data_IF_616893041939
#
_entry.id   IF_616893041939
#
_cell.length_a   1.000
_cell.length_b   1.000
_cell.length_c   1.000
_cell.angle_alpha   90.00
_cell.angle_beta   90.00
_cell.angle_gamma   90.00
#
_symmetry.space_group_name_H-M   'P 1'
#
loop_
_entity.id
_entity.type
_entity.pdbx_description
1 polymer ?
#
# COMPACT_ATOMS: atom_id res chain seq x y z
N UNK A 1 -8.73 2.39 11.19
CA UNK A 1 -7.97 3.20 9.83
C UNK A 1 -8.31 4.37 9.07
N UNK A 2 -9.91 4.89 8.86
CA UNK A 2 -10.48 5.77 7.96
C UNK A 2 -9.62 7.17 9.01
N UNK A 3 -10.03 7.24 10.24
CA UNK A 3 -9.54 8.14 11.12
C UNK A 3 -7.90 8.69 10.65
N UNK A 4 -7.18 7.60 11.03
CA UNK A 4 -5.66 7.99 10.61
C UNK A 4 -5.13 8.21 9.61
N UNK A 5 -5.76 7.91 8.54
CA UNK A 5 -5.88 7.67 6.91
C UNK A 5 -6.24 9.09 6.65
N UNK A 6 -7.67 9.55 6.91
CA UNK A 6 -8.31 11.12 6.78
C UNK A 6 -7.55 12.41 7.11
N UNK A 7 -7.01 12.17 8.72
CA UNK A 7 -6.47 12.73 9.47
C UNK A 7 -5.08 12.88 9.45
N UNK A 8 -3.66 12.33 8.73
CA UNK A 8 -2.71 11.53 8.72
C UNK A 8 -1.42 12.69 9.55
N UNK A 9 -1.92 13.98 8.92
CA UNK A 9 -0.72 14.91 9.23
C UNK A 9 -1.27 15.62 10.36
N UNK A 10 -2.07 15.26 11.57
CA UNK A 10 -2.30 15.53 12.40
C UNK A 10 -1.69 14.61 13.46
N UNK A 11 -1.73 13.29 12.98
CA UNK A 11 -0.48 12.10 13.72
C UNK A 11 0.80 12.42 13.23
N UNK A 12 1.57 13.47 12.54
CA UNK A 12 2.77 13.22 12.38
C UNK A 12 3.76 13.05 13.73
N UNK A 13 4.69 12.60 14.02
CA UNK A 13 5.15 12.39 15.35
C UNK A 13 4.60 11.82 16.12
N UNK A 14 3.06 11.27 16.62
CA UNK A 14 2.83 10.59 17.29
C UNK A 14 2.69 9.13 16.94
N UNK A 15 2.55 8.65 18.36
CA UNK A 15 2.64 7.25 18.50
C UNK A 15 1.35 7.20 18.93
N UNK A 16 0.89 5.67 17.84
CA UNK A 16 -0.06 5.58 17.49
C UNK A 16 -0.58 3.92 17.65
N UNK A 17 -2.24 3.53 17.40
CA UNK A 17 -2.41 2.09 18.01
C UNK A 17 -3.52 1.41 17.24
N UNK A 18 -3.81 0.72 16.32
CA UNK A 18 -4.72 0.56 15.49
C UNK A 18 -4.71 -0.99 14.47
N UNK A 19 -5.90 -1.77 14.48
CA UNK A 19 -5.98 -3.00 13.90
C UNK A 19 -6.31 -2.91 12.60
N UNK A 20 -5.37 -4.03 11.96
CA UNK A 20 -5.38 -4.05 10.03
C UNK A 20 -5.20 -5.12 9.65
N UNK A 21 -5.30 -5.64 8.28
CA UNK A 21 -5.18 -6.54 7.60
C UNK A 21 -3.68 -6.40 7.09
N UNK A 22 -2.70 -7.41 7.43
CA UNK A 22 -1.23 -7.38 6.48
C UNK A 22 -1.08 -7.73 5.23
N UNK A 23 -1.34 -6.97 3.86
CA UNK A 23 -1.57 -7.42 2.74
C UNK A 23 -0.41 -8.06 1.97
N UNK A 24 0.78 -7.63 2.27
CA UNK A 24 1.84 -7.73 1.51
C UNK A 24 3.50 -7.24 2.76
N UNK A 25 4.31 -7.74 2.85
CA UNK A 25 5.73 -6.96 3.44
C UNK A 25 6.90 -6.95 2.08
N UNK A 26 7.73 -6.19 1.72
CA UNK A 26 8.96 -6.28 1.03
C UNK A 26 9.77 -6.44 1.79
N UNK A 27 11.20 -6.42 1.65
CA UNK A 27 12.40 -6.32 2.57
C UNK A 27 12.32 -5.26 3.89
N UNK A 28 11.61 -4.00 3.40
CA UNK A 28 11.50 -3.20 4.54
C UNK A 28 10.25 -2.50 4.38
N UNK A 29 9.07 -2.99 4.28
CA UNK A 29 7.94 -2.21 4.33
C UNK A 29 6.77 -3.33 4.72
N UNK A 30 5.83 -2.98 5.48
CA UNK A 30 4.63 -4.50 5.31
C UNK A 30 3.52 -3.09 5.11
N UNK A 31 2.82 -3.86 3.88
CA UNK A 31 1.42 -3.06 3.33
C UNK A 31 0.21 -3.29 4.30
N UNK A 32 -0.59 -2.73 4.97
CA UNK A 32 -1.54 -2.50 5.93
C UNK A 32 -2.83 -1.82 5.14
N UNK A 33 -4.16 -2.43 5.28
CA UNK A 33 -5.30 -2.45 5.06
C UNK A 33 -6.08 -2.63 5.96
N UNK A 34 -7.41 -2.03 6.04
CA UNK A 34 -8.76 -1.85 6.93
C UNK A 34 -10.05 -1.31 5.79
N UNK A 35 -11.11 -2.25 5.92
CA UNK A 35 -12.00 -2.23 5.25
C UNK A 35 -13.22 -0.85 6.03
N UNK A 36 -13.88 -0.12 5.30
CA UNK A 36 -14.63 0.98 6.20
C UNK A 36 -15.95 0.35 4.95
N UNK A 37 -17.09 0.19 6.25
CA UNK A 37 -18.31 0.01 5.83
C UNK A 37 -19.02 1.04 5.23
N UNK A 38 -18.74 2.43 5.61
CA UNK A 38 -19.96 3.44 5.68
C UNK A 38 -19.20 3.76 4.17
N UNK A 39 -17.72 4.02 4.03
CA UNK A 39 -17.23 4.56 2.73
C UNK A 39 -17.29 3.66 1.70
N UNK A 40 -17.01 2.44 2.20
CA UNK A 40 -17.59 1.27 0.97
C UNK A 40 -15.94 1.28 0.58
N UNK A 41 -14.87 1.25 1.08
CA UNK A 41 -13.58 1.29 0.54
C UNK A 41 -12.44 0.41 1.55
N UNK A 42 -11.15 0.30 1.45
CA UNK A 42 -10.52 0.23 2.52
C UNK A 42 -9.47 1.84 2.09
N UNK A 43 -9.31 1.69 3.43
CA UNK A 43 -8.38 2.72 3.95
C UNK A 43 -7.12 2.01 4.20
N UNK A 44 -5.53 2.39 3.88
CA UNK A 44 -4.32 1.80 4.10
C UNK A 44 -3.50 2.61 4.29
N UNK A 45 -1.74 1.93 5.35
CA UNK A 45 -0.66 2.67 5.25
C UNK A 45 0.02 1.50 5.35
N UNK A 46 1.35 1.88 4.51
CA UNK A 46 2.68 1.53 5.47
C UNK A 46 3.25 1.17 6.86
N UNK A 47 3.68 0.20 6.76
CA UNK A 47 4.79 0.33 8.41
C UNK A 47 6.22 -0.25 7.66
N UNK A 48 7.09 0.30 7.97
CA UNK A 48 8.51 0.61 7.85
C UNK A 48 9.25 -0.20 9.03
N UNK A 49 9.60 -1.52 8.85
CA UNK A 49 9.97 -1.94 10.13
C UNK A 49 11.78 -2.50 9.83
N UNK A 50 12.25 -2.11 8.84
CA UNK A 50 13.31 -1.41 8.77
C UNK A 50 14.58 -3.51 8.30
N UNK A 51 15.74 -3.52 8.37
CA UNK A 51 16.26 -4.16 8.58
C UNK A 51 15.87 -5.87 9.35
N UNK A 52 14.90 -5.07 10.76
CA UNK A 52 14.82 -6.01 11.80
C UNK A 52 13.72 -6.73 11.08
N UNK A 53 14.35 -8.35 10.90
CA UNK A 53 13.14 -9.30 10.20
C UNK A 53 12.53 -9.96 11.34
N UNK A 54 12.60 -9.48 12.69
CA UNK A 54 11.73 -10.67 13.96
C UNK A 54 10.40 -10.17 14.06
N UNK A 55 9.90 -9.10 12.94
CA UNK A 55 8.69 -9.47 12.90
C UNK A 55 7.98 -9.88 12.04
N UNK A 56 8.68 -10.73 10.98
CA UNK A 56 8.12 -11.88 10.29
C UNK A 56 6.60 -12.62 10.40
N UNK A 57 6.82 -13.27 11.63
CA UNK A 57 5.93 -14.46 12.30
C UNK A 57 4.76 -13.79 12.48
N UNK A 58 4.53 -12.72 13.69
CA UNK A 58 3.69 -11.58 13.78
C UNK A 58 2.91 -10.96 12.64
N UNK A 59 3.99 -10.35 11.35
CA UNK A 59 3.09 -9.51 10.77
C UNK A 59 2.93 -10.35 9.55
N UNK A 60 3.34 -11.62 9.04
CA UNK A 60 2.78 -11.84 8.01
C UNK A 60 1.68 -11.82 6.60
N UNK A 61 1.83 -11.78 6.02
CA UNK A 61 0.59 -11.74 4.52
C UNK A 61 -0.18 -12.36 5.07
N UNK A 62 -1.68 -12.04 5.12
CA UNK A 62 -2.62 -12.84 5.78
C UNK A 62 -3.33 -12.93 7.22
N UNK A 63 -2.16 -11.75 7.80
CA UNK A 63 -2.58 -11.54 9.23
C UNK A 63 -3.47 -10.76 9.74
N UNK A 64 -4.09 -10.90 10.40
CA UNK A 64 -4.97 -9.50 11.17
C UNK A 64 -4.08 -9.33 12.24
N UNK A 65 -3.58 -7.59 12.78
CA UNK A 65 -2.64 -7.21 13.68
C UNK A 65 -3.10 -5.93 14.02
N UNK A 66 -2.37 -6.25 15.17
CA UNK A 66 -2.81 -4.93 16.02
C UNK A 66 -1.03 -4.28 15.77
N UNK A 67 -1.04 -3.26 14.77
CA UNK A 67 -0.15 -2.36 14.54
C UNK A 67 -0.05 -1.39 15.76
N UNK A 68 1.63 -1.09 16.41
CA UNK A 68 1.74 -0.21 17.45
C UNK A 68 3.28 0.48 16.96
N UNK A 69 2.53 1.94 16.58
CA UNK A 69 4.00 2.92 15.72
C UNK A 69 4.09 3.91 15.77
N UNK A 70 4.82 4.90 15.54
CA UNK A 70 4.70 6.27 15.47
C UNK A 70 4.76 6.96 13.64
N UNK A 71 3.61 7.95 13.68
CA UNK A 71 3.39 8.20 12.16
C UNK A 71 4.66 9.10 11.78
N UNK A 72 4.99 9.18 10.91
CA UNK A 72 6.65 9.63 10.25
C UNK A 72 5.99 10.14 8.75
N UNK A 73 6.56 11.12 8.79
CA UNK A 73 6.36 11.61 7.24
C UNK A 73 7.58 10.83 6.44
N UNK A 74 7.62 10.12 5.63
CA UNK A 74 8.76 9.74 4.41
C UNK A 74 9.09 10.60 3.27
N UNK A 75 9.96 11.49 3.38
CA UNK A 75 10.18 12.60 2.43
C UNK A 75 10.43 12.01 0.93
N UNK A 76 11.23 10.98 0.92
CA UNK A 76 11.86 10.54 -0.29
C UNK A 76 10.69 9.45 -1.18
N UNK A 77 9.40 9.17 -0.20
CA UNK A 77 8.09 8.36 -0.98
C UNK A 77 7.47 9.45 -0.70
N UNK A 78 7.21 10.64 -0.72
CA UNK A 78 6.33 12.13 -0.89
C UNK A 78 4.74 11.33 0.19
N UNK A 79 5.13 10.74 1.39
CA UNK A 79 3.90 10.23 1.86
C UNK A 79 4.33 9.31 3.79
N UNK A 80 2.68 9.53 4.31
CA UNK A 80 3.36 9.04 5.89
C UNK A 80 3.36 7.51 5.98
N UNK A 81 3.98 7.15 6.42
CA UNK A 81 4.19 5.57 7.05
C UNK A 81 4.56 5.30 8.63
N UNK A 82 4.22 4.17 8.95
CA UNK A 82 4.18 4.12 10.51
C UNK A 82 5.83 3.11 10.73
N UNK A 83 6.11 3.87 11.42
CA UNK A 83 7.66 3.63 12.07
C UNK A 83 7.83 3.32 13.51
N UNK A 84 9.43 3.20 13.89
CA UNK A 84 9.54 2.80 15.22
C UNK A 84 8.44 1.95 15.57
N UNK A 85 8.69 0.60 15.41
CA UNK A 85 8.00 -0.73 15.48
C UNK A 85 9.14 -1.06 16.49
N UNK A 86 7.36 -2.15 17.79
CA UNK A 86 8.83 -2.77 18.83
C UNK A 86 7.90 -3.86 19.21
N UNK A 87 8.49 -5.38 19.20
CA UNK A 87 8.24 -6.74 19.77
C UNK A 87 9.06 -7.09 20.90
N UNK A 88 8.61 -7.11 22.32
CA UNK A 88 9.46 -7.83 22.68
C UNK A 88 8.63 -9.31 22.86
N UNK A 89 9.59 -10.20 22.73
CA UNK A 89 9.17 -11.64 23.03
C UNK A 89 9.19 -12.21 24.57
N UNK A 90 9.41 -11.68 25.29
CA UNK A 90 9.25 -11.93 26.47
C UNK A 90 8.15 -10.91 27.33
N UNK A 91 7.19 -10.35 26.44
CA UNK A 91 5.99 -9.30 27.10
C UNK A 91 5.04 -9.36 25.81
N UNK A 92 4.98 -10.52 25.00
CA UNK A 92 4.15 -10.63 23.92
C UNK A 92 2.40 -9.84 24.02
N UNK A 93 2.01 -9.62 25.45
CA UNK A 93 0.93 -9.04 25.85
C UNK A 93 1.10 -7.44 25.74
N UNK A 94 2.46 -6.96 25.99
CA UNK A 94 2.55 -5.56 26.04
C UNK A 94 1.52 -5.23 25.09
N UNK A 95 1.10 -3.58 25.64
CA UNK A 95 0.16 -2.93 24.49
C UNK A 95 0.88 -2.15 23.58
N UNK A 96 2.03 -1.75 24.00
CA UNK A 96 3.43 -1.23 22.68
C UNK A 96 3.47 -2.15 21.90
N UNK A 97 3.43 -3.49 22.02
CA UNK A 97 4.00 -4.55 21.25
C UNK A 97 2.83 -4.53 19.93
N UNK A 98 3.50 -4.86 18.47
CA UNK A 98 2.63 -5.55 17.64
C UNK A 98 1.65 -6.87 18.29
N UNK A 99 1.04 -7.04 17.71
CA UNK A 99 -0.14 -8.41 18.21
C UNK A 99 -0.41 -9.00 16.92
N UNK A 100 -0.80 -10.52 17.04
CA UNK A 100 -1.18 -10.93 15.90
C UNK A 100 -2.33 -11.54 16.68
N UNK A 101 -3.69 -11.19 15.91
CA UNK A 101 -4.77 -11.22 15.94
C UNK A 101 -5.41 -12.35 15.38
N UNK A 102 -4.98 -13.12 14.41
CA UNK A 102 -5.62 -14.40 13.58
C UNK A 102 -5.45 -13.77 12.09
N UNK A 103 -6.12 -14.43 11.69
CA UNK A 103 -6.31 -14.89 10.05
C UNK A 103 -7.03 -14.13 9.75
N UNK A 104 -6.54 -13.18 8.28
CA UNK A 104 -7.27 -12.57 7.64
C UNK A 104 -7.16 -12.50 6.30
N UNK A 105 -7.95 -11.86 5.57
CA UNK A 105 -7.30 -12.24 3.79
C UNK A 105 -7.22 -10.83 2.79
N UNK A 106 -6.50 -10.47 2.45
CA UNK A 106 -6.56 -9.33 1.16
C UNK A 106 -7.35 -9.86 0.36
N UNK A 107 -8.69 -8.88 -0.07
CA UNK A 107 -9.49 -8.42 -0.71
C UNK A 107 -9.11 -7.40 -1.99
N UNK A 108 -8.38 -8.32 -2.98
CA UNK A 108 -8.39 -7.02 -4.30
C UNK A 108 -9.35 -6.62 -4.60
N UNK A 109 -9.68 -5.52 -4.44
CA UNK A 109 -11.05 -4.84 -4.51
C UNK A 109 -10.81 -4.23 -6.49
N UNK A 110 -11.71 -4.91 -7.09
CA UNK A 110 -11.62 -4.48 -8.07
C UNK A 110 -12.01 -2.65 -8.64
N UNK A 111 -11.20 -2.10 -8.81
CA UNK A 111 -10.69 -0.39 -9.08
C UNK A 111 -11.06 0.21 -10.96
N UNK A 112 -11.98 0.67 -10.90
CA UNK A 112 -11.88 1.17 -12.42
C UNK A 112 -11.06 2.34 -12.33
N UNK A 113 -10.42 2.71 -13.73
CA UNK A 113 -9.21 3.91 -14.05
C UNK A 113 -9.68 4.85 -13.67
N UNK A 114 -11.02 5.44 -13.88
CA UNK A 114 -11.69 6.75 -13.25
C UNK A 114 -11.46 7.17 -12.21
N UNK A 115 -11.30 5.70 -11.18
CA UNK A 115 -11.77 5.83 -9.98
C UNK A 115 -10.42 5.91 -9.55
N UNK A 116 -9.18 5.51 -9.76
CA UNK A 116 -8.14 5.41 -9.34
C UNK A 116 -7.64 6.96 -9.21
N UNK A 117 -7.62 7.57 -10.61
CA UNK A 117 -7.05 8.52 -10.54
C UNK A 117 -7.91 10.15 -10.56
N UNK A 118 -9.76 9.56 -10.05
CA UNK A 118 -10.09 10.38 -9.67
C UNK A 118 -10.16 10.76 -8.24
N UNK A 119 -11.33 11.59 -7.43
CA UNK A 119 -11.49 12.18 -6.37
C UNK A 119 -12.64 11.33 -5.18
N UNK A 120 -12.25 10.93 -4.27
CA UNK A 120 -13.24 10.55 -3.19
C UNK A 120 -13.74 11.72 -2.43
N UNK A 121 -15.45 11.89 -1.88
CA UNK A 121 -15.54 12.80 -0.82
C UNK A 121 -15.96 11.72 0.24
N UNK A 122 -15.35 11.92 1.49
CA UNK A 122 -15.85 11.40 2.22
C UNK A 122 -15.64 12.56 4.05
N UNK A 123 -16.33 11.70 4.56
CA UNK A 123 -16.94 12.77 6.06
C UNK A 123 -15.76 12.29 6.95
N UNK A 124 -15.13 13.15 7.13
CA UNK A 124 -13.91 13.45 8.38
C UNK A 124 -14.36 14.18 9.60
N UNK A 125 -13.46 13.71 11.00
CA UNK A 125 -13.47 14.35 11.94
C UNK A 125 -12.80 15.48 12.09
N UNK A 126 -13.48 16.13 12.45
CA UNK A 126 -12.64 17.57 12.46
C UNK A 126 -12.59 18.21 14.42
N UNK A 127 -11.40 18.51 14.42
CA UNK A 127 -11.12 19.27 16.00
C UNK A 127 -10.26 20.64 16.13
N UNK A 128 -10.53 21.15 17.21
CA UNK A 128 -10.03 22.08 17.89
C UNK A 128 -8.57 22.32 17.85
N UNK A 129 -7.75 23.12 18.07
CA UNK A 129 -6.57 23.64 18.66
C UNK A 129 -6.23 22.99 19.60
N UNK A 130 -7.03 22.58 20.57
CA UNK A 130 -6.46 21.96 21.79
C UNK A 130 -6.89 20.12 21.60
N UNK A 131 -7.14 19.70 20.39
CA UNK A 131 -7.33 18.43 20.21
C UNK A 131 -8.28 17.65 20.19
N UNK A 132 -9.52 18.48 20.52
CA UNK A 132 -11.18 17.99 21.12
C UNK A 132 -11.93 17.76 19.86
N UNK A 133 -12.85 16.56 19.37
CA UNK A 133 -13.48 16.79 18.45
C UNK A 133 -14.77 17.81 18.48
N UNK A 134 -14.74 18.46 17.10
CA UNK A 134 -15.87 19.01 17.17
C UNK A 134 -16.84 19.13 16.26
N UNK A 135 -16.92 17.88 15.17
CA UNK A 135 -17.87 17.51 14.32
C UNK A 135 -17.18 16.97 13.41
N UNK A 136 -17.50 16.55 11.92
CA UNK A 136 -17.62 16.23 11.12
C UNK A 136 -17.59 17.01 10.16
N UNK A 137 -16.70 16.72 8.90
CA UNK A 137 -17.18 17.54 7.40
C UNK A 137 -16.97 16.72 6.51
N UNK A 138 -17.70 17.04 5.37
CA UNK A 138 -17.28 15.88 3.77
C UNK A 138 -15.45 17.11 3.01
N UNK A 139 -14.88 16.06 2.82
CA UNK A 139 -13.89 16.67 2.34
C UNK A 139 -13.39 15.44 1.12
N UNK A 140 -13.11 16.25 0.51
CA UNK A 140 -12.17 15.28 -1.10
C UNK A 140 -10.51 15.45 -1.17
N UNK A 141 -10.33 14.26 -1.28
CA UNK A 141 -9.31 13.50 -1.78
C UNK A 141 -8.87 12.61 -2.85
N UNK A 142 -8.05 12.84 -3.53
CA UNK A 142 -7.69 11.66 -4.71
C UNK A 142 -7.32 10.65 -3.81
N UNK A 143 -8.62 9.44 -4.45
CA UNK A 143 -8.68 8.23 -3.98
C UNK A 143 -7.42 7.47 -3.96
N UNK A 144 -6.21 7.37 -4.42
CA UNK A 144 -4.88 6.72 -4.41
C UNK A 144 -4.45 7.48 -3.13
N UNK A 145 -4.72 8.54 -3.06
CA UNK A 145 -4.38 9.10 -1.66
C UNK A 145 -5.07 8.31 -0.49
N UNK A 146 -6.17 7.66 -0.21
CA UNK A 146 -7.16 7.70 0.63
C UNK A 146 -6.72 5.95 0.61
N UNK A 147 -6.66 5.13 -0.34
CA UNK A 147 -6.30 3.97 -0.59
C UNK A 147 -4.82 3.26 -0.16
N UNK A 148 -4.09 4.36 -0.12
CA UNK A 148 -2.16 4.17 -0.43
C UNK A 148 -2.06 3.38 0.58
N UNK A 149 -1.50 1.83 0.42
CA UNK A 149 -1.18 1.05 1.08
C UNK A 149 -2.33 -0.32 1.16
N UNK A 150 -3.32 -0.15 0.44
CA UNK A 150 -4.25 -1.17 0.15
C UNK A 150 -4.08 -2.06 -1.19
N UNK A 151 -4.36 -3.04 -1.18
CA UNK A 151 -4.54 -4.12 -2.22
C UNK A 151 -5.83 -3.95 -3.35
N UNK A 152 -5.69 -3.67 -4.84
CA UNK A 152 -6.58 -3.20 -5.71
C UNK A 152 -5.95 -4.41 -6.93
N UNK A 153 -7.40 -4.61 -7.57
CA UNK A 153 -6.83 -4.96 -8.93
C UNK A 153 -7.87 -3.96 -9.71
N UNK A 154 -6.91 -4.43 -11.18
CA UNK A 154 -7.23 -3.36 -12.41
C UNK A 154 -6.83 -4.39 -13.60
N UNK A 155 -8.23 -4.11 -14.55
CA UNK A 155 -8.15 -5.16 -15.84
C UNK A 155 -8.23 -4.77 -16.87
N UNK A 156 -7.63 -5.26 -17.79
CA UNK A 156 -7.74 -4.50 -19.33
C UNK A 156 -6.63 -2.95 -19.53
N UNK A 157 -5.62 -3.40 -18.93
CA UNK A 157 -4.87 -2.35 -18.73
C UNK A 157 -4.02 -2.44 -20.32
N UNK A 158 -4.16 -1.29 -21.52
CA UNK A 158 -2.76 -1.23 -22.20
C UNK A 158 -1.69 -1.15 -22.13
N UNK A 159 -0.37 -2.05 -22.26
CA UNK A 159 0.88 -1.38 -21.87
C UNK A 159 1.01 -0.54 -23.08
N UNK A 160 1.73 0.42 -22.94
CA UNK A 160 2.18 1.70 -23.84
C UNK A 160 3.21 1.96 -23.58
N UNK A 161 4.18 1.94 -22.97
CA UNK A 161 5.57 2.31 -22.24
C UNK A 161 6.09 1.19 -21.52
N UNK A 162 7.20 0.72 -21.55
CA UNK A 162 7.71 -0.52 -20.41
C UNK A 162 9.00 0.23 -20.46
N UNK A 163 9.76 -0.04 -18.99
CA UNK A 163 10.92 -0.20 -19.00
C UNK A 163 11.47 -0.39 -17.71
N UNK A 164 12.49 -0.87 -18.11
CA UNK A 164 13.22 -2.24 -16.79
C UNK A 164 14.22 -1.07 -16.07
N UNK A 165 14.30 -1.27 -14.65
CA UNK A 165 15.43 -0.45 -14.10
C UNK A 165 16.86 -1.22 -13.96
N UNK A 166 18.06 -0.25 -14.17
CA UNK A 166 19.18 -1.27 -14.53
C UNK A 166 20.21 0.15 -13.74
N UNK A 167 20.29 -0.14 -12.69
CA UNK A 167 20.82 0.42 -11.98
C UNK A 167 21.97 0.21 -10.41
N UNK A 168 22.18 -1.31 -10.72
CA UNK A 168 23.08 -1.95 -9.94
C UNK A 168 22.10 -2.32 -8.36
N UNK A 169 21.50 -1.54 -7.82
CA UNK A 169 20.56 -1.19 -6.56
C UNK A 169 19.71 -2.71 -6.35
N UNK A 170 19.23 -2.56 -5.53
CA UNK A 170 18.17 -3.49 -4.93
C UNK A 170 16.85 -3.60 -5.91
N UNK A 171 16.70 -2.96 -6.37
CA UNK A 171 15.63 -2.26 -7.81
C UNK A 171 15.82 -3.21 -8.93
N UNK A 172 17.11 -3.46 -9.25
CA UNK A 172 17.81 -3.06 -10.57
C UNK A 172 17.04 -4.85 -11.03
N UNK A 173 16.48 -4.61 -12.17
CA UNK A 173 15.14 -5.79 -12.83
C UNK A 173 14.04 -5.60 -12.36
N UNK A 174 13.42 -4.57 -11.93
CA UNK A 174 12.29 -3.90 -11.79
C UNK A 174 11.58 -3.19 -12.41
N UNK A 175 10.56 -3.21 -12.95
CA UNK A 175 9.94 -2.70 -14.34
C UNK A 175 8.34 -1.95 -14.49
N UNK A 176 8.80 -0.47 -14.46
CA UNK A 176 7.91 0.39 -14.72
C UNK A 176 6.56 0.53 -15.71
N UNK A 177 5.95 -0.30 -16.02
CA UNK A 177 4.84 0.10 -17.31
C UNK A 177 4.16 1.15 -16.82
N UNK A 178 3.79 1.68 -18.15
CA UNK A 178 2.66 3.24 -18.61
C UNK A 178 2.11 2.62 -19.22
N UNK A 179 0.63 2.55 -18.89
CA UNK A 179 -0.72 1.79 -19.52
C UNK A 179 -1.80 2.94 -19.58
N UNK A 180 -2.68 2.70 -20.58
CA UNK A 180 -3.84 3.12 -20.58
C UNK A 180 -5.07 2.20 -20.76
N UNK A 181 -5.99 3.09 -19.80
CA UNK A 181 -7.40 2.16 -19.79
C UNK A 181 -8.57 3.15 -19.51
N UNK A 182 -9.31 3.49 -20.31
CA UNK A 182 -10.87 4.01 -20.56
C UNK A 182 -10.34 5.74 -20.79
N UNK A 183 -8.80 6.03 -21.16
CA UNK A 183 -8.40 7.28 -21.52
C UNK A 183 -7.11 8.39 -20.44
N UNK A 184 -7.51 6.90 -19.60
CA UNK A 184 -6.72 7.25 -18.28
C UNK A 184 -5.15 7.16 -17.87
N UNK A 185 -4.22 7.04 -17.72
CA UNK A 185 -2.74 6.57 -17.66
C UNK A 185 -2.84 6.07 -16.05
N UNK A 186 -2.26 5.14 -16.36
CA UNK A 186 -1.90 4.24 -14.70
C UNK A 186 -0.59 3.75 -14.92
N UNK A 187 0.24 4.19 -13.71
CA UNK A 187 1.59 3.55 -14.36
C UNK A 187 1.47 2.15 -12.74
N UNK A 188 2.18 1.05 -13.56
CA UNK A 188 2.32 -0.30 -12.72
C UNK A 188 3.73 -0.56 -12.40
N UNK A 189 4.18 -0.49 -11.21
CA UNK A 189 5.49 -1.04 -10.79
C UNK A 189 5.42 -2.43 -10.05
N UNK A 190 6.74 -2.69 -10.66
CA UNK A 190 6.77 -4.30 -10.41
C UNK A 190 7.89 -4.47 -9.49
N UNK A 191 8.18 -5.23 -8.44
CA UNK A 191 9.37 -5.72 -7.83
C UNK A 191 10.06 -6.25 -8.84
N UNK A 192 11.67 -7.20 -8.15
CA UNK A 192 12.14 -7.69 -9.84
C UNK A 192 11.26 -9.16 -9.71
N UNK A 193 10.78 -9.03 -10.57
CA UNK A 193 10.05 -10.41 -10.57
C UNK A 193 11.09 -11.76 -11.76
N UNK A 194 10.51 -12.65 -11.00
CA UNK A 194 11.27 -14.16 -11.88
C UNK A 194 10.35 -14.63 -12.63
N UNK A 195 10.84 -15.28 -13.97
CA UNK A 195 10.08 -16.33 -14.14
C UNK A 195 10.28 -17.61 -13.60
N UNK A 196 9.51 -18.53 -14.03
CA UNK A 196 9.09 -19.86 -13.20
C UNK A 196 10.57 -20.49 -12.73
N UNK A 197 11.03 -20.56 -13.32
CA UNK A 197 12.65 -21.31 -12.80
C UNK A 197 13.39 -20.63 -11.60
N UNK A 198 12.42 -19.43 -11.29
CA UNK A 198 13.44 -18.90 -9.88
C UNK A 198 14.09 -18.06 -10.14
N UNK A 199 14.83 -17.68 -11.41
CA UNK A 199 16.14 -17.51 -11.71
C UNK A 199 16.05 -16.22 -12.46
N UNK A 200 15.45 -16.59 -13.64
CA UNK A 200 15.54 -15.73 -14.65
C UNK A 200 14.41 -14.30 -14.69
N UNK A 201 15.07 -13.04 -15.03
CA UNK A 201 14.24 -12.18 -14.23
C UNK A 201 13.18 -11.70 -15.31
N UNK A 202 12.43 -11.24 -15.19
CA UNK A 202 11.39 -11.36 -16.22
C UNK A 202 11.77 -9.48 -16.88
N UNK A 203 11.38 -10.01 -17.87
CA UNK A 203 12.15 -8.44 -18.58
C UNK A 203 10.86 -7.57 -19.00
N UNK A 204 10.92 -6.24 -19.45
CA UNK A 204 9.76 -5.56 -20.02
C UNK A 204 9.45 -5.64 -21.40
N UNK A 205 9.61 -6.39 -22.37
CA UNK A 205 9.31 -7.24 -23.65
C UNK A 205 7.95 -7.91 -23.43
N UNK A 206 8.37 -8.85 -22.06
CA UNK A 206 6.93 -9.41 -21.95
C UNK A 206 6.10 -8.64 -21.91
N UNK A 207 5.82 -7.33 -21.44
CA UNK A 207 4.40 -6.89 -21.70
C UNK A 207 4.16 -5.37 -22.85
N UNK A 208 5.31 -4.93 -23.06
CA UNK A 208 4.98 -4.49 -23.93
C UNK A 208 4.08 -4.39 -25.15
N UNK A 209 3.35 -3.50 -25.16
CA UNK A 209 1.71 -3.70 -26.44
C UNK A 209 1.43 -5.12 -25.84
N UNK A 210 1.21 -5.41 -24.66
CA UNK A 210 -0.27 -6.27 -24.31
C UNK A 210 -1.15 -5.89 -23.67
N UNK A 211 -2.14 -6.13 -23.38
CA UNK A 211 -3.44 -5.75 -22.91
C UNK A 211 -2.99 -6.98 -21.12
N UNK A 212 -3.00 -6.20 -20.02
CA UNK A 212 -2.78 -7.21 -18.94
C UNK A 212 -3.73 -6.50 -17.87
N UNK A 213 -4.26 -8.00 -17.27
CA UNK A 213 -5.18 -7.73 -15.71
C UNK A 213 -4.05 -7.53 -14.15
N UNK A 214 -3.82 -6.83 -13.18
CA UNK A 214 -3.28 -6.83 -12.80
C UNK A 214 -3.89 -7.14 -11.37
N UNK A 215 -2.83 -7.41 -9.71
CA UNK A 215 -3.54 -7.42 -8.53
C UNK A 215 -2.47 -6.62 -8.12
N UNK A 216 -2.18 -5.60 -7.20
CA UNK A 216 -1.23 -4.82 -6.59
C UNK A 216 -1.94 -4.16 -5.23
N UNK A 217 -0.92 -3.25 -4.85
CA UNK A 217 -0.71 -2.45 -3.74
C UNK A 217 -1.17 -0.83 -4.12
N UNK A 218 -1.77 0.03 -3.75
CA UNK A 218 -1.60 1.34 -4.28
C UNK A 218 0.03 2.04 -3.00
N UNK A 219 0.54 2.03 -4.48
CA UNK A 219 2.15 2.64 -3.63
C UNK A 219 2.30 4.10 -3.95
N UNK A 220 2.95 4.59 -3.35
CA UNK A 220 3.88 6.17 -3.72
C UNK A 220 4.82 6.45 -4.03
N UNK A 221 4.99 6.97 -5.29
CA UNK A 221 6.88 7.47 -5.66
C UNK A 221 6.86 8.78 -6.15
N UNK A 222 7.82 9.61 -5.39
CA UNK A 222 7.64 11.17 -5.70
C UNK A 222 6.54 12.11 -5.65
N UNK A 223 5.52 11.57 -4.73
CA UNK A 223 4.41 12.19 -4.80
C UNK A 223 3.25 11.24 -6.03
N UNK A 224 3.43 10.55 -6.74
CA UNK A 224 2.95 9.89 -8.03
C UNK A 224 2.41 8.70 -7.31
N UNK A 225 1.03 8.34 -7.33
CA UNK A 225 0.41 7.14 -7.27
C UNK A 225 0.10 5.43 -8.11
N UNK A 226 1.02 4.82 -7.69
CA UNK A 226 1.25 3.76 -8.90
C UNK A 226 0.22 2.47 -8.31
N UNK A 227 0.49 1.13 -9.27
CA UNK A 227 0.08 -0.16 -8.53
C UNK A 227 1.33 -0.81 -8.44
N UNK A 228 1.89 -1.26 -7.45
CA UNK A 228 2.71 -2.36 -7.04
C UNK A 228 2.67 -3.28 -7.33
N UNK A 229 2.73 -4.07 -7.97
CA UNK A 229 3.44 -5.61 -8.54
C UNK A 229 4.66 -6.02 -7.60
N UNK A 230 4.17 -7.22 -6.42
CA UNK A 230 5.10 -8.04 -5.99
C UNK A 230 5.67 -9.63 -6.83
N UNK A 231 4.71 -9.98 -7.28
CA UNK A 231 4.38 -12.03 -8.12
C UNK A 231 3.97 -11.56 -9.33
N UNK A 232 5.02 -12.46 -10.08
CA UNK A 232 4.32 -12.48 -11.37
C UNK A 232 3.20 -12.76 -11.24
N UNK A 233 2.66 -14.05 -11.50
CA UNK A 233 1.07 -14.33 -11.03
C UNK A 233 0.31 -13.07 -10.91
N UNK A 234 0.83 -12.46 -10.70
CA UNK A 234 -0.40 -10.89 -10.41
C UNK A 234 -0.43 -10.09 -11.08
N UNK A 235 -0.18 -11.09 -12.40
CA UNK A 235 0.07 -9.72 -13.75
C UNK A 235 -0.58 -10.97 -14.67
N UNK A 236 -1.76 -10.64 -15.47
CA UNK A 236 -2.25 -11.71 -16.25
C UNK A 236 -2.33 -11.11 -17.80
N UNK A 237 -1.38 -11.60 -18.69
CA UNK A 237 -1.08 -11.23 -20.24
C UNK A 237 -2.13 -12.22 -20.87
N UNK A 238 -3.22 -10.79 -21.94
CA UNK A 238 -4.56 -11.83 -23.12
C UNK A 238 -3.57 -11.46 -24.37
#
# INVERSE_FOLDING_TARGET
MKELRTNIARYNGKRVAFEATVTVYDNWSIYLEDYDEEDGQYYGITAFYGYNGAYHEIVSPGSRVRMVGNVTYYEAGGTYQISNLKYDMMDPTNAENIQNLGKASAIYLETQAQTFVGNKTVSINVYDDQGALTGTQEKSFAYAELAYGTTISMKGLQVVRAYTTNNGGDNDGAITLTCTLEGETITVRTAVLYEADGKTKVTQDKYLNKTIDVKGVVDSYDGEYQIKVFLRQNITIH
#
